data_IF_932121561908
#
_entry.id   IF_932121561908
#
_cell.length_a   1.000
_cell.length_b   1.000
_cell.length_c   1.000
_cell.angle_alpha   90.00
_cell.angle_beta   90.00
_cell.angle_gamma   90.00
#
_symmetry.space_group_name_H-M   'P 1'
#
loop_
_entity.id
_entity.type
_entity.pdbx_description
1 polymer ?
#
# COMPACT_ATOMS: atom_id res chain seq x y z
N UNK A 1 -5.77 2.76 4.14
CA UNK A 1 -6.07 1.51 3.62
C UNK A 1 -7.38 1.88 2.54
N UNK A 2 -8.49 2.84 3.61
CA UNK A 2 -9.72 3.13 2.25
C UNK A 2 -9.15 3.58 0.77
N UNK A 3 -8.20 4.41 0.13
CA UNK A 3 -7.65 4.73 -0.60
C UNK A 3 -7.47 4.25 -1.56
N UNK A 4 -6.46 2.90 -0.95
CA UNK A 4 -5.77 1.81 -2.01
C UNK A 4 -6.60 1.11 -2.20
N UNK A 5 -7.88 0.83 -1.17
CA UNK A 5 -8.87 -0.42 -1.54
C UNK A 5 -10.00 0.03 -2.65
N UNK A 6 -10.20 1.62 -2.58
CA UNK A 6 -11.13 1.93 -3.74
C UNK A 6 -10.48 2.47 -4.65
N UNK A 7 -9.07 2.08 -5.09
CA UNK A 7 -8.31 2.84 -5.91
C UNK A 7 -8.12 3.66 -6.27
N UNK A 8 -8.57 4.70 -5.39
CA UNK A 8 -7.71 5.95 -5.54
C UNK A 8 -7.02 6.63 -5.69
N UNK A 9 -6.58 7.18 -6.39
CA UNK A 9 -4.76 6.93 -6.71
C UNK A 9 -4.68 8.84 -5.88
N UNK A 10 -5.49 9.17 -6.31
CA UNK A 10 -5.35 10.59 -5.63
C UNK A 10 -5.41 11.52 -4.08
N UNK A 11 -6.47 10.51 -3.62
CA UNK A 11 -6.99 10.56 -2.45
C UNK A 11 -5.67 9.59 -1.34
N UNK A 12 -5.28 8.76 -2.20
CA UNK A 12 -3.99 7.96 -1.49
C UNK A 12 -2.67 9.00 -1.44
N UNK A 13 -2.73 9.89 -2.72
CA UNK A 13 -1.63 10.46 -2.86
C UNK A 13 -1.91 12.04 -1.53
N UNK A 14 -2.75 12.32 -1.57
CA UNK A 14 -3.34 13.40 -0.78
C UNK A 14 -2.95 13.10 1.09
N UNK A 15 -3.02 11.53 1.20
CA UNK A 15 -2.28 11.54 2.57
C UNK A 15 -0.96 11.23 2.70
N UNK A 16 -0.21 11.65 1.65
CA UNK A 16 1.44 11.51 1.78
C UNK A 16 1.93 12.78 1.72
N UNK A 17 3.13 12.46 2.49
CA UNK A 17 4.22 14.17 2.05
C UNK A 17 4.34 13.94 0.80
N UNK A 18 5.28 14.95 0.65
CA UNK A 18 5.32 15.66 -0.49
C UNK A 18 7.04 14.37 -1.60
N UNK A 19 7.46 14.36 -0.40
CA UNK A 19 8.55 13.23 -0.61
C UNK A 19 8.71 11.95 -0.19
N UNK A 20 7.29 11.44 -0.32
CA UNK A 20 6.69 10.32 0.48
C UNK A 20 7.52 9.17 -0.41
N UNK A 21 8.18 7.99 0.26
CA UNK A 21 8.95 6.99 -0.83
C UNK A 21 8.11 5.80 -0.37
N UNK A 22 8.32 4.85 -1.90
CA UNK A 22 7.11 4.04 -1.86
C UNK A 22 8.08 2.82 -2.39
N UNK A 23 8.01 1.71 -1.42
CA UNK A 23 8.99 0.32 -1.98
C UNK A 23 7.58 -0.68 -2.20
N UNK A 24 8.13 -1.33 -3.51
CA UNK A 24 7.35 -2.37 -4.00
C UNK A 24 7.78 -3.58 -4.24
N UNK A 25 7.34 -4.41 -3.82
CA UNK A 25 8.38 -6.38 -3.90
C UNK A 25 8.49 -5.72 -5.04
N UNK A 26 10.13 -6.53 -5.24
CA UNK A 26 10.70 -6.93 -6.82
C UNK A 26 11.29 -5.66 -7.46
N UNK A 27 10.87 -4.69 -7.10
CA UNK A 27 11.69 -3.31 -7.60
C UNK A 27 12.60 -2.58 -6.62
N UNK A 28 14.10 -2.98 -7.51
CA UNK A 28 15.03 -2.16 -6.50
C UNK A 28 15.14 -0.93 -6.27
N UNK A 29 14.76 -0.08 -6.93
CA UNK A 29 14.43 1.80 -6.92
C UNK A 29 12.82 1.81 -6.34
N UNK A 30 12.90 2.23 -5.39
CA UNK A 30 11.89 2.89 -5.02
C UNK A 30 11.35 3.84 -5.42
N UNK A 31 9.33 3.89 -5.29
CA UNK A 31 9.00 5.16 -6.40
C UNK A 31 8.99 6.48 -5.42
N UNK A 32 9.60 7.68 -5.71
CA UNK A 32 9.37 8.70 -4.97
C UNK A 32 8.19 9.79 -5.27
N UNK A 33 7.75 10.51 -4.27
CA UNK A 33 7.15 11.22 -4.03
C UNK A 33 5.37 11.08 -4.31
N UNK A 34 4.56 11.43 -4.64
CA UNK A 34 3.05 11.60 -4.55
C UNK A 34 2.75 11.11 -6.23
N UNK A 35 3.77 11.33 -7.06
CA UNK A 35 3.62 10.65 -8.23
C UNK A 35 4.20 8.99 -8.20
N UNK A 36 4.68 8.63 -7.30
CA UNK A 36 4.94 7.43 -6.74
C UNK A 36 3.67 6.60 -6.53
N UNK A 37 3.25 7.13 -5.61
CA UNK A 37 2.07 6.76 -4.63
C UNK A 37 1.16 6.48 -6.07
N UNK A 38 0.43 7.55 -6.60
CA UNK A 38 -0.35 7.34 -8.12
C UNK A 38 0.29 5.87 -8.83
N UNK A 39 1.49 6.21 -8.76
CA UNK A 39 1.85 4.82 -10.06
C UNK A 39 1.80 3.58 -9.58
N UNK A 40 1.78 3.47 -7.96
CA UNK A 40 2.00 2.19 -7.30
C UNK A 40 0.27 1.76 -7.00
N UNK A 41 -0.59 2.67 -7.13
CA UNK A 41 -2.04 2.14 -7.36
C UNK A 41 -2.10 1.97 -8.67
N UNK A 42 -1.99 2.23 -9.64
CA UNK A 42 -2.05 2.16 -11.10
C UNK A 42 -1.92 0.88 -11.51
N UNK A 43 -0.55 0.20 -10.91
CA UNK A 43 -0.04 -0.91 -11.23
C UNK A 43 -0.88 -2.07 -11.11
N UNK A 44 -1.60 -2.19 -10.16
CA UNK A 44 -2.27 -2.80 -9.57
C UNK A 44 -3.58 -3.57 -10.44
N UNK A 45 -3.83 -4.76 -10.76
CA UNK A 45 -4.79 -5.11 -11.58
C UNK A 45 -6.46 -4.86 -11.32
N UNK A 46 -6.85 -4.08 -12.11
CA UNK A 46 -8.63 -3.47 -11.89
C UNK A 46 -9.46 -4.37 -10.96
N UNK A 47 -9.50 -5.72 -10.88
CA UNK A 47 -9.86 -7.03 -10.19
C UNK A 47 -9.59 -7.03 -9.13
N UNK A 48 -8.41 -6.65 -8.44
CA UNK A 48 -7.88 -6.78 -6.92
C UNK A 48 -9.18 -6.20 -6.06
N UNK A 49 -8.93 -7.51 -5.48
CA UNK A 49 -9.83 -6.86 -4.07
C UNK A 49 -9.11 -7.28 -3.07
N UNK A 50 -9.36 -6.05 -2.03
CA UNK A 50 -8.39 -6.08 -0.86
C UNK A 50 -9.51 -5.95 0.39
N UNK A 51 -9.11 -7.42 1.35
CA UNK A 51 -10.30 -7.28 2.55
C UNK A 51 -9.26 -7.12 3.94
N UNK A 52 -9.59 -6.12 4.30
CA UNK A 52 -8.63 -6.14 5.56
C UNK A 52 -9.04 -6.86 6.74
N UNK A 53 -7.53 -7.10 7.39
CA UNK A 53 -7.67 -8.69 8.08
C UNK A 53 -6.77 -7.93 9.67
N UNK A 54 -6.34 -7.52 9.65
CA UNK A 54 -5.48 -6.71 10.91
C UNK A 54 -4.67 -5.44 10.62
N UNK A 55 -4.61 -4.69 11.75
CA UNK A 55 -4.33 -3.43 11.94
C UNK A 55 -3.95 -3.11 13.79
N UNK A 56 -2.07 -2.58 13.41
CA UNK A 56 -1.55 -2.89 14.16
C UNK A 56 -0.62 -1.22 14.29
N UNK A 57 -0.67 -0.41 15.51
CA UNK A 57 0.20 0.85 15.37
C UNK A 57 1.46 0.72 16.39
N UNK A 58 2.42 1.43 15.48
CA UNK A 58 3.40 1.53 17.00
C UNK A 58 4.41 2.82 16.78
N UNK A 59 4.31 3.74 17.79
CA UNK A 59 4.83 4.47 17.17
C UNK A 59 3.99 5.21 15.82
N UNK A 60 4.97 5.90 15.38
CA UNK A 60 5.06 6.38 14.13
C UNK A 60 4.85 5.35 12.90
N UNK A 61 4.58 3.96 13.33
CA UNK A 61 4.12 2.90 12.21
C UNK A 61 3.18 2.61 12.22
N UNK A 62 2.49 2.74 11.10
CA UNK A 62 1.14 2.06 11.38
C UNK A 62 0.96 0.29 10.59
N UNK A 63 0.85 -0.47 10.80
CA UNK A 63 1.16 -2.11 10.02
C UNK A 63 -0.34 -2.40 9.81
N UNK A 64 -0.48 -2.73 8.86
CA UNK A 64 -2.12 -3.22 7.89
C UNK A 64 -1.63 -4.46 7.12
N UNK A 65 -2.15 -5.39 7.83
CA UNK A 65 -2.40 -6.91 6.20
C UNK A 65 -3.49 -7.14 6.34
N UNK A 66 -3.48 -6.98 4.94
CA UNK A 66 -4.86 -7.10 3.95
C UNK A 66 -4.80 -8.99 3.18
N UNK A 67 -6.16 -9.48 2.86
CA UNK A 67 -6.06 -10.49 1.70
C UNK A 67 -6.49 -9.82 0.44
N UNK A 68 -5.22 -10.03 0.17
CA UNK A 68 -5.56 -9.53 -1.62
C UNK A 68 -6.07 -10.33 -2.34
N UNK A 69 -6.72 -10.68 -3.05
CA UNK A 69 -7.33 -11.45 -4.16
C UNK A 69 -7.48 -10.94 -5.71
N UNK A 70 -7.21 -11.46 -6.40
CA UNK A 70 -8.10 -11.59 -8.25
C UNK A 70 -8.18 -12.41 -8.32
N UNK A 71 -9.64 -12.40 -8.40
CA UNK A 71 -10.51 -14.15 -8.48
C UNK A 71 -10.14 -14.63 -9.67
N UNK A 72 -9.54 -16.01 -9.32
CA UNK A 72 -9.59 -17.52 -10.57
C UNK A 72 -7.72 -16.93 -10.86
N UNK A 73 -7.31 -15.89 -10.52
CA UNK A 73 -5.96 -15.82 -10.40
C UNK A 73 -4.79 -15.91 -9.73
N UNK A 74 -5.13 -15.04 -8.47
CA UNK A 74 -4.00 -15.76 -6.91
C UNK A 74 -5.02 -15.05 -5.63
N UNK A 75 -4.38 -15.44 -4.56
CA UNK A 75 -4.60 -14.99 -3.19
C UNK A 75 -3.33 -14.76 -2.95
N UNK A 76 -3.36 -13.86 -2.21
CA UNK A 76 -1.81 -13.57 -0.82
C UNK A 76 -1.98 -12.63 0.41
N UNK A 77 -1.57 -12.88 1.34
CA UNK A 77 -1.86 -11.82 2.24
C UNK A 77 -0.54 -11.00 1.85
N UNK A 78 -0.89 -9.40 2.02
CA UNK A 78 -0.01 -8.44 1.74
C UNK A 78 -0.18 -7.50 3.30
N UNK A 79 1.27 -7.57 4.00
CA UNK A 79 1.20 -6.47 4.72
C UNK A 79 2.00 -4.94 4.43
N UNK A 80 1.18 -4.19 4.78
CA UNK A 80 1.35 -3.49 4.36
C UNK A 80 2.56 -1.91 5.73
N UNK A 81 2.90 -1.59 5.27
CA UNK A 81 3.99 -0.90 6.54
C UNK A 81 4.04 0.77 6.49
N UNK A 82 3.55 1.86 7.43
CA UNK A 82 3.12 2.84 6.83
C UNK A 82 3.98 3.40 7.67
N UNK A 83 4.88 4.48 7.31
CA UNK A 83 5.74 5.07 8.32
C UNK A 83 5.39 6.61 8.32
N UNK A 84 4.97 7.39 9.32
CA UNK A 84 4.06 8.53 9.48
C UNK A 84 5.08 9.66 9.92
N UNK A 85 5.03 11.36 9.51
CA UNK A 85 5.43 12.54 9.73
C UNK A 85 4.12 13.07 9.77
N UNK A 86 3.71 13.49 11.89
CA UNK A 86 2.75 14.10 12.07
C UNK A 86 1.23 12.91 11.47
N UNK A 87 0.42 13.52 10.53
CA UNK A 87 -0.74 13.24 9.85
C UNK A 87 -0.33 12.53 8.59
N UNK A 88 0.78 12.79 8.13
CA UNK A 88 1.09 11.83 7.03
C UNK A 88 2.07 11.08 6.59
N UNK A 89 1.64 10.52 5.38
CA UNK A 89 2.46 8.74 5.72
C UNK A 89 3.62 9.46 4.70
N UNK A 90 4.80 9.52 5.08
CA UNK A 90 6.44 9.80 4.65
C UNK A 90 7.30 8.62 3.78
N UNK A 91 6.60 7.41 3.89
CA UNK A 91 7.28 5.98 3.19
C UNK A 91 6.26 5.02 3.52
N UNK A 92 5.55 3.83 2.49
CA UNK A 92 5.20 2.98 2.72
C UNK A 92 6.21 2.39 2.09
N UNK A 93 5.63 0.95 2.40
CA UNK A 93 6.22 -0.35 2.36
C UNK A 93 4.90 -1.45 2.06
N UNK A 94 5.44 -2.33 1.25
CA UNK A 94 4.26 -3.87 1.54
C UNK A 94 5.31 -5.15 1.26
N UNK A 95 4.60 -6.28 1.50
CA UNK A 95 4.96 -7.44 1.28
C UNK A 95 4.03 -8.14 0.79
N UNK A 96 3.85 -9.59 -0.12
CA UNK A 96 3.29 -10.36 -0.36
C UNK A 96 3.69 -11.53 0.04
N UNK A 97 2.87 -12.39 0.62
CA UNK A 97 2.96 -13.95 0.98
C UNK A 97 1.57 -14.68 1.04
N UNK A 98 1.84 -16.06 0.36
CA UNK A 98 0.96 -16.77 -0.44
C UNK A 98 -0.10 -16.99 0.89
N UNK A 99 -0.98 -17.09 0.85
CA UNK A 99 -2.61 -17.29 1.02
C UNK A 99 -2.80 -18.80 1.71
N UNK A 100 -1.66 -19.71 0.60
CA UNK A 100 -1.81 -21.30 1.09
C UNK A 100 -1.41 -21.77 2.71
#
# INVERSE_FOLDING_TARGET
>A
MKAVQARDADAAAALCTEDVEVRVPGIETPFQGKDGVRQMIHMAPAELLQSLRGEEERGNEVRVTTLTRAPGIFANYTTWRFETDGALVRRLSFELRGAN
#
